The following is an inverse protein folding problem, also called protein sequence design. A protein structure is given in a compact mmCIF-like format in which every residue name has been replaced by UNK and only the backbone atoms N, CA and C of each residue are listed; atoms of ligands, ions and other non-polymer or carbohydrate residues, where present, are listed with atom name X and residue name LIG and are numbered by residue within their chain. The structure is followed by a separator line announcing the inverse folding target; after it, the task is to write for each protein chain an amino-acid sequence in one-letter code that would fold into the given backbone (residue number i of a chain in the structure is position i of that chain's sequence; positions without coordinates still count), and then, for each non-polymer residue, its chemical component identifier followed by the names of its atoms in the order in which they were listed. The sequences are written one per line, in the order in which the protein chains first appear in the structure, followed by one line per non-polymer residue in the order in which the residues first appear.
data_IF_646273432318
#
_entry.id   IF_646273432318
#
_cell.length_a   1.000
_cell.length_b   1.000
_cell.length_c   1.000
_cell.angle_alpha   90.00
_cell.angle_beta   90.00
_cell.angle_gamma   90.00
#
_symmetry.space_group_name_H-M   'P 1'
#
loop_
_entity.id
_entity.type
_entity.pdbx_description
1 polymer ?
#
# COMPACT_ATOMS: atom_id res chain seq x y z
N UNK A 1 21.37 7.63 -2.15
CA UNK A 1 22.53 6.54 -2.68
C UNK A 1 21.71 5.63 -3.75
N UNK A 2 22.16 5.81 -4.93
CA UNK A 2 21.73 5.21 -6.08
C UNK A 2 21.39 3.50 -5.44
N UNK A 3 19.85 3.35 -5.72
CA UNK A 3 19.81 1.57 -5.49
C UNK A 3 20.68 0.58 -6.40
N UNK A 4 21.41 -0.38 -5.84
CA UNK A 4 21.78 -1.18 -6.97
C UNK A 4 20.48 -2.10 -7.40
N UNK A 5 20.56 -2.70 -8.88
CA UNK A 5 19.55 -3.55 -8.95
C UNK A 5 19.19 -4.70 -8.20
N UNK A 6 20.30 -5.54 -7.47
CA UNK A 6 19.24 -6.15 -6.21
C UNK A 6 18.86 -5.63 -5.09
N UNK A 7 19.17 -4.45 -5.39
CA UNK A 7 18.34 -3.60 -4.00
C UNK A 7 16.93 -3.06 -3.90
N UNK A 8 16.84 -2.87 -5.30
CA UNK A 8 15.69 -2.37 -5.98
C UNK A 8 14.75 -3.50 -6.10
N UNK A 9 15.22 -4.57 -6.76
CA UNK A 9 14.78 -6.03 -6.69
C UNK A 9 13.92 -6.57 -5.44
N UNK A 10 14.67 -6.44 -4.41
CA UNK A 10 13.95 -6.86 -2.83
C UNK A 10 13.49 -5.13 -2.51
N UNK A 11 12.91 -4.22 -2.56
CA UNK A 11 12.16 -3.40 -1.96
C UNK A 11 10.76 -3.48 -3.02
N UNK A 12 11.41 -3.97 -4.55
CA UNK A 12 9.79 -4.08 -5.03
C UNK A 12 9.03 -5.70 -4.48
N UNK A 13 9.88 -6.74 -4.24
CA UNK A 13 9.54 -7.83 -3.40
C UNK A 13 8.93 -7.52 -2.50
N UNK A 14 9.37 -6.99 -1.57
CA UNK A 14 8.71 -6.54 -0.09
C UNK A 14 7.53 -6.30 -0.44
N UNK A 15 7.83 -4.98 -1.23
CA UNK A 15 6.11 -4.14 -1.37
C UNK A 15 5.08 -4.93 -2.08
N UNK A 16 5.44 -5.92 -3.12
CA UNK A 16 4.69 -6.75 -3.29
C UNK A 16 3.76 -7.56 -2.19
N UNK A 17 5.21 -8.34 -1.10
CA UNK A 17 4.54 -9.52 -0.10
C UNK A 17 4.04 -8.89 0.93
N UNK A 18 4.05 -7.29 1.18
CA UNK A 18 3.13 -6.23 2.25
C UNK A 18 1.78 -6.33 1.55
N UNK A 19 1.28 -5.85 -0.23
CA UNK A 19 0.29 -5.65 -0.23
C UNK A 19 -0.42 -6.84 -0.36
N UNK A 20 0.14 -8.00 -1.13
CA UNK A 20 -0.64 -9.13 -0.88
C UNK A 20 -1.10 -9.90 0.89
N UNK A 21 0.42 -9.44 1.70
CA UNK A 21 -0.52 -9.31 3.39
C UNK A 21 -1.82 -8.88 3.31
N UNK A 22 -1.52 -7.66 3.19
CA UNK A 22 -2.61 -7.03 3.69
C UNK A 22 -3.98 -6.91 2.65
N UNK A 23 -3.81 -7.22 1.57
CA UNK A 23 -4.61 -7.69 0.56
C UNK A 23 -5.79 -9.10 1.55
N UNK A 24 -4.90 -9.65 1.11
CA UNK A 24 -5.43 -11.37 1.87
C UNK A 24 -6.50 -11.13 2.91
N UNK A 25 -5.70 -10.37 3.68
CA UNK A 25 -6.60 -10.14 4.70
C UNK A 25 -8.16 -9.72 4.97
N UNK A 26 -7.43 -8.54 4.13
CA UNK A 26 -8.40 -7.83 3.65
C UNK A 26 -10.19 -8.44 2.92
N UNK A 27 -9.62 -9.44 1.93
CA UNK A 27 -10.97 -10.20 1.48
C UNK A 27 -11.02 -11.62 2.58
N UNK A 28 -10.41 -11.62 3.45
CA UNK A 28 -10.64 -12.35 4.35
C UNK A 28 -12.03 -12.16 5.27
N UNK A 29 -11.83 -10.99 5.84
CA UNK A 29 -12.57 -9.83 6.58
C UNK A 29 -13.82 -9.18 6.25
N UNK A 30 -14.01 -8.96 4.58
CA UNK A 30 -15.06 -7.78 4.25
C UNK A 30 -16.03 -8.50 3.03
N UNK A 31 -15.00 -9.32 2.29
CA UNK A 31 -15.60 -10.78 1.41
C UNK A 31 -15.58 -9.98 -0.41
N UNK A 32 -16.72 -10.46 -0.77
CA UNK A 32 -16.83 -9.93 -2.22
C UNK A 32 -17.18 -8.63 -2.35
N UNK A 33 -16.99 -7.62 -3.51
CA UNK A 33 -17.35 -6.01 -3.62
C UNK A 33 -15.95 -5.51 -2.63
N UNK A 34 -15.39 -5.70 -1.96
CA UNK A 34 -14.64 -4.90 -1.69
C UNK A 34 -13.06 -4.74 -2.03
N UNK A 35 -12.43 -3.59 -1.97
CA UNK A 35 -10.67 -4.09 -2.22
C UNK A 35 -10.15 -5.18 -2.01
N UNK A 36 -9.59 -5.87 -2.94
CA UNK A 36 -9.23 -7.15 -2.48
C UNK A 36 -7.43 -7.52 -2.68
N UNK A 37 -6.87 -8.15 -2.57
CA UNK A 37 -5.67 -8.15 -2.95
C UNK A 37 -4.97 -7.86 -4.18
N UNK A 38 -5.76 -8.12 -5.10
CA UNK A 38 -5.00 -7.14 -6.52
C UNK A 38 -4.92 -5.78 -6.22
N UNK A 39 -5.80 -5.45 -5.77
CA UNK A 39 -5.77 -3.86 -5.58
C UNK A 39 -4.75 -3.35 -4.30
N UNK A 40 -4.24 -3.83 -3.29
CA UNK A 40 -3.49 -3.77 -2.38
C UNK A 40 -2.19 -4.23 -2.86
N UNK A 41 -2.05 -4.96 -3.41
CA UNK A 41 -0.53 -5.28 -4.37
C UNK A 41 -0.17 -3.64 -5.28
N UNK A 42 -1.47 -3.20 -5.95
CA UNK A 42 -1.09 -2.88 -7.16
C UNK A 42 -0.40 -1.34 -5.97
N UNK A 43 -1.04 -0.96 -5.25
CA UNK A 43 -1.38 0.09 -4.15
C UNK A 43 0.08 0.29 -3.69
N UNK A 44 0.78 -1.13 -2.98
CA UNK A 44 1.83 -0.90 -2.29
C UNK A 44 2.93 -0.85 -3.50
N UNK A 45 2.89 -1.56 -4.57
CA UNK A 45 3.89 -1.68 -5.72
C UNK A 45 3.54 -0.10 -5.73
N UNK A 46 2.46 0.43 -6.32
CA UNK A 46 2.96 1.83 -6.45
C UNK A 46 3.34 3.08 -5.51
N UNK A 47 3.32 2.71 -4.38
CA UNK A 47 3.78 3.00 -3.62
C UNK A 47 5.86 3.06 -3.40
N UNK A 48 6.37 2.09 -3.66
CA UNK A 48 7.69 1.63 -3.94
C UNK A 48 8.42 2.36 -5.26
N UNK A 49 7.42 2.10 -6.31
CA UNK A 49 7.72 3.31 -7.52
C UNK A 49 8.31 4.67 -7.01
N UNK A 50 7.56 4.88 -6.18
CA UNK A 50 7.27 6.17 -6.12
C UNK A 50 8.68 6.96 -5.39
N UNK A 51 9.02 5.76 -4.66
CA UNK A 51 10.05 5.54 -3.71
C UNK A 51 11.24 6.00 -4.44
N UNK A 52 11.45 4.56 -5.53
CA UNK A 52 12.18 4.27 -6.07
C UNK A 52 13.02 5.60 -7.51
N UNK A 53 11.82 5.67 -7.83
CA UNK A 53 11.97 7.48 -8.40
C UNK A 53 12.41 8.78 -7.84
N UNK A 54 12.47 8.89 -6.13
CA UNK A 54 12.88 9.74 -5.43
C UNK A 54 12.66 11.28 -5.73
N UNK A 55 11.39 11.16 -6.66
CA UNK A 55 10.63 12.35 -6.86
C UNK A 55 9.10 13.17 -5.98
N UNK A 56 10.02 13.80 -5.06
CA UNK A 56 8.41 13.69 -3.69
C UNK A 56 7.43 14.55 -4.62
N UNK A 57 7.70 15.88 -5.53
CA UNK A 57 6.47 16.24 -6.18
C UNK A 57 5.20 14.89 -7.00
N UNK A 58 6.15 13.98 -7.23
CA UNK A 58 5.20 13.19 -7.94
C UNK A 58 4.47 12.16 -6.68
N UNK A 59 5.70 11.77 -5.97
CA UNK A 59 5.03 10.77 -4.55
C UNK A 59 3.95 11.82 -4.29
N UNK A 60 3.93 13.10 -4.01
CA UNK A 60 2.71 13.48 -2.94
C UNK A 60 1.79 13.67 -4.44
N UNK A 61 1.59 13.94 -5.37
CA UNK A 61 0.48 13.90 -6.31
C UNK A 61 -0.32 12.55 -6.42
N UNK A 62 0.61 11.27 -6.31
CA UNK A 62 -0.16 10.00 -6.38
C UNK A 62 -0.75 9.43 -5.61
N UNK A 63 -0.01 9.97 -3.87
CA UNK A 63 -0.36 9.80 -3.19
C UNK A 63 -2.11 10.61 -2.79
N UNK A 64 -2.26 11.70 -3.36
CA UNK A 64 -3.34 12.54 -3.25
C UNK A 64 -4.39 11.89 -4.49
N UNK A 65 -4.03 11.72 -5.36
CA UNK A 65 -4.38 10.65 -6.37
C UNK A 65 -5.37 10.12 -6.08
N UNK A 66 -4.37 8.82 -5.38
CA UNK A 66 -4.91 7.69 -4.70
C UNK A 66 -5.93 7.84 -3.53
N UNK A 67 -5.37 8.84 -2.76
CA UNK A 67 -6.35 8.91 -1.44
C UNK A 67 -7.81 9.49 -2.03
N UNK A 68 -8.09 10.82 -3.18
CA UNK A 68 -9.26 10.86 -3.71
C UNK A 68 -10.13 9.68 -4.18
N UNK A 69 -9.66 8.85 -5.06
CA UNK A 69 -10.46 8.05 -5.82
C UNK A 69 -10.59 7.16 -4.63
N UNK A 70 -10.03 6.86 -3.29
CA UNK A 70 -10.29 5.90 -2.29
C UNK A 70 -11.95 6.80 -1.53
N UNK A 71 -11.02 7.62 -1.51
CA UNK A 71 -12.26 8.89 -0.99
C UNK A 71 -13.85 8.93 -1.95
N UNK A 72 -13.54 8.77 -3.12
CA UNK A 72 -14.66 8.70 -4.55
C UNK A 72 -15.37 6.96 -4.09
N UNK A 73 -14.95 6.17 -3.84
CA UNK A 73 -15.30 5.26 -3.72
C UNK A 73 -15.93 4.82 -2.11
N UNK A 74 -15.81 5.26 -1.44
CA UNK A 74 -15.96 5.45 0.00
C UNK A 74 -17.26 6.02 -0.06
N UNK A 75 -17.49 6.98 -0.73
CA UNK A 75 -18.84 7.79 -0.51
C UNK A 75 -19.61 7.09 -1.90
N UNK A 76 -19.26 6.31 -2.55
CA UNK A 76 -20.45 5.89 -3.74
C UNK A 76 -20.75 4.72 -3.38
N UNK A 77 -19.97 3.78 -2.47
CA UNK A 77 -20.17 2.22 -1.70
C UNK A 77 -21.41 2.89 -0.72
N UNK A 78 -22.95 2.06 -0.68
CA UNK A 78 -23.88 1.68 -0.02
C UNK A 78 -23.99 1.31 0.95
N UNK A 79 -22.65 0.37 1.20
CA UNK A 79 -22.75 -0.37 2.92
C UNK A 79 -21.29 -0.93 3.00
N UNK A 80 -20.54 -0.18 2.85
CA UNK A 80 -19.58 -0.04 3.08
C UNK A 80 -19.36 -0.09 5.13
N UNK A 81 -18.53 -1.04 5.45
CA UNK A 81 -18.21 -0.95 6.95
C UNK A 81 -17.00 0.11 7.17
N UNK A 82 -17.30 1.41 7.33
CA UNK A 82 -15.52 2.00 8.13
C UNK A 82 -14.61 2.51 7.22
N UNK A 83 -14.47 3.25 7.54
CA UNK A 83 -12.81 4.09 7.18
C UNK A 83 -11.64 2.96 7.07
N UNK A 84 -11.79 2.01 7.26
CA UNK A 84 -10.77 0.96 7.41
C UNK A 84 -9.94 0.99 6.32
N UNK A 85 -11.08 0.98 5.32
CA UNK A 85 -10.30 0.54 4.10
C UNK A 85 -9.61 1.09 3.11
N UNK A 86 -10.31 2.71 3.58
CA UNK A 86 -9.07 3.75 3.00
C UNK A 86 -7.89 3.72 3.40
N UNK A 87 -7.81 3.76 5.06
CA UNK A 87 -6.56 3.91 5.69
C UNK A 87 -5.85 2.38 5.35
N UNK A 88 -6.40 1.14 5.04
CA UNK A 88 -5.40 0.14 4.79
C UNK A 88 -4.81 0.62 3.55
N UNK A 89 -5.12 1.03 2.97
CA UNK A 89 -4.74 1.70 0.79
C UNK A 89 -4.05 2.24 1.07
N UNK A 90 -4.24 3.74 1.83
CA UNK A 90 -3.17 4.53 2.35
C UNK A 90 -1.92 4.14 2.88
N UNK A 91 -1.90 2.93 3.95
CA UNK A 91 -0.84 2.79 4.69
C UNK A 91 -0.09 1.64 3.37
N UNK A 92 -0.65 0.95 3.14
CA UNK A 92 -0.17 -0.18 2.12
C UNK A 92 0.99 0.94 0.84
N UNK A 93 0.48 1.74 0.35
CA UNK A 93 0.79 2.84 -0.02
C UNK A 93 2.53 3.28 0.31
N UNK A 94 2.31 3.68 1.85
CA UNK A 94 3.41 4.23 2.46
C UNK A 94 3.91 3.18 2.79
N UNK A 95 3.84 2.17 2.89
CA UNK A 95 4.45 0.38 3.73
C UNK A 95 5.38 0.66 2.22
N UNK A 96 4.78 0.50 1.64
CA UNK A 96 6.03 0.21 -0.44
C UNK A 96 6.39 1.33 -0.75
N UNK A 97 6.12 2.24 -0.31
CA UNK A 97 7.40 3.55 -0.54
C UNK A 97 8.42 3.34 0.70
N UNK A 98 7.78 2.70 1.99
CA UNK A 98 9.43 2.31 3.17
C UNK A 98 10.00 1.80 2.45
N UNK A 99 9.39 0.47 1.57
CA UNK A 99 10.67 -0.46 1.33
C UNK A 99 11.85 0.06 0.36
N UNK A 100 11.54 0.88 0.23
CA UNK A 100 12.89 1.68 -0.61
C UNK A 100 13.65 2.48 -0.12
N UNK A 101 13.62 2.99 1.28
CA UNK A 101 14.44 3.66 1.97
C UNK A 101 15.07 2.87 3.55
N UNK A 102 16.01 3.32 4.38
CA UNK A 102 16.69 2.14 4.66
C UNK A 102 15.69 2.17 5.93
N UNK A 103 14.81 2.28 6.26
CA UNK A 103 13.94 1.84 7.13
C UNK A 103 12.75 0.72 6.40
N UNK A 104 13.28 -0.19 5.16
CA UNK A 104 12.65 -1.35 5.00
C UNK A 104 12.46 -2.28 5.71
N UNK A 105 13.18 -2.72 7.17
CA UNK A 105 12.70 -3.45 7.95
C UNK A 105 11.82 -3.24 8.94
N UNK A 106 11.41 -1.88 9.08
CA UNK A 106 10.22 -1.24 9.69
C UNK A 106 9.05 -1.42 8.75
N UNK A 107 8.91 -0.92 7.54
CA UNK A 107 8.21 -1.32 6.43
C UNK A 107 7.16 -2.85 6.91
N UNK A 108 8.25 -3.89 6.89
CA UNK A 108 7.83 -5.08 7.41
C UNK A 108 6.99 -5.34 8.71
N UNK A 109 7.60 -4.77 9.32
CA UNK A 109 7.26 -5.23 10.88
C UNK A 109 5.63 -4.10 11.45
N UNK A 110 5.51 -3.26 10.30
CA UNK A 110 4.88 -2.24 10.72
C UNK A 110 3.49 -3.03 9.69
N UNK A 111 3.55 -3.69 8.45
CA UNK A 111 2.75 -4.35 7.93
C UNK A 111 2.08 -5.19 8.38
N UNK A 112 3.00 -6.34 9.46
CA UNK A 112 2.61 -7.46 10.39
C UNK A 112 1.11 -6.62 10.90
N UNK A 113 1.66 -5.76 11.68
CA UNK A 113 0.66 -4.73 12.61
C UNK A 113 -0.45 -4.44 12.16
N UNK A 114 -0.56 -3.77 10.96
CA UNK A 114 -1.10 -3.54 10.15
C UNK A 114 -2.48 -4.96 9.81
N UNK A 115 -1.71 -5.73 9.16
CA UNK A 115 -2.32 -6.83 9.12
C UNK A 115 -3.42 -7.64 10.26
N UNK A 116 -2.74 -7.61 11.68
CA UNK A 116 -2.97 -7.89 12.53
C UNK A 116 -4.15 -7.21 13.09
N UNK A 117 -4.84 -5.77 12.49
CA UNK A 117 -5.60 -5.10 12.76
C UNK A 117 -7.31 -4.99 11.99
N UNK A 118 -7.03 -5.27 10.78
CA UNK A 118 -7.70 -6.15 9.67
C UNK A 118 -8.46 -6.53 9.22
#
# INVERSE_FOLDING_TARGET
MPLTMPAAATAVGEALLIGLLIGAQREVSQGEGHPGVRDFVLVALVGAVCGLLETPWLTAATLISLTALLCVFYLRGRERSGVTTEIAGVTAFCLGYLTTTPLSRMAVGVAIVVVALL
#
